data_IF_922467061531
#
_entry.id   IF_922467061531
#
_cell.length_a   1.000
_cell.length_b   1.000
_cell.length_c   1.000
_cell.angle_alpha   90.00
_cell.angle_beta   90.00
_cell.angle_gamma   90.00
#
_symmetry.space_group_name_H-M   'P 1'
#
loop_
_entity.id
_entity.type
_entity.pdbx_description
1 polymer ?
#
# COMPACT_ATOMS: atom_id res chain seq x y z
N UNK A 1 1.46 -85.13 27.98
CA UNK A 1 2.71 -84.53 27.29
C UNK A 1 2.27 -83.90 26.62
N UNK A 2 1.48 -83.84 25.15
CA UNK A 2 0.62 -83.16 24.51
C UNK A 2 0.39 -81.78 24.49
N UNK A 3 -0.74 -81.97 25.81
CA UNK A 3 -1.14 -80.73 26.19
C UNK A 3 -0.28 -79.88 26.90
N UNK A 4 1.08 -80.27 26.96
CA UNK A 4 2.16 -79.05 27.69
C UNK A 4 3.00 -78.58 26.49
N UNK A 5 3.40 -79.36 25.64
CA UNK A 5 3.50 -78.73 24.25
C UNK A 5 2.94 -77.21 23.69
N UNK A 6 1.80 -77.87 23.57
CA UNK A 6 1.11 -76.72 22.67
C UNK A 6 0.10 -75.50 23.54
N UNK A 7 0.78 -75.64 24.85
CA UNK A 7 0.75 -74.57 26.32
C UNK A 7 1.94 -73.81 26.09
N UNK A 8 2.71 -74.56 25.22
CA UNK A 8 4.00 -73.78 25.11
C UNK A 8 4.36 -73.14 24.08
N UNK A 9 3.44 -74.00 22.87
CA UNK A 9 3.80 -73.46 21.75
C UNK A 9 2.75 -71.77 21.48
N UNK A 10 1.48 -71.67 22.22
CA UNK A 10 0.50 -70.61 22.58
C UNK A 10 1.32 -69.59 23.39
N UNK A 11 2.17 -70.11 24.79
CA UNK A 11 2.49 -68.71 25.12
C UNK A 11 3.63 -68.22 24.38
N UNK A 12 4.51 -69.32 23.30
CA UNK A 12 5.42 -68.22 22.45
C UNK A 12 4.78 -67.29 21.44
N UNK A 13 3.71 -67.76 20.74
CA UNK A 13 2.95 -67.11 19.65
C UNK A 13 2.35 -65.75 20.64
N UNK A 14 2.23 -65.69 22.26
CA UNK A 14 1.52 -64.41 22.60
C UNK A 14 2.63 -63.67 22.93
N UNK A 15 4.04 -64.35 23.13
CA UNK A 15 5.21 -63.10 23.73
C UNK A 15 5.95 -62.79 22.25
N UNK A 16 5.83 -63.47 21.30
CA UNK A 16 6.19 -62.75 19.84
C UNK A 16 5.05 -61.68 19.34
N UNK A 17 3.42 -61.83 20.01
CA UNK A 17 2.65 -60.59 19.51
C UNK A 17 2.84 -59.87 20.03
N UNK A 18 3.04 -59.65 21.98
CA UNK A 18 2.85 -58.59 22.48
C UNK A 18 4.24 -57.74 22.39
N UNK A 19 5.66 -58.65 21.69
CA UNK A 19 7.05 -58.02 21.33
C UNK A 19 7.12 -56.98 20.54
N UNK A 20 5.70 -57.68 19.61
CA UNK A 20 5.41 -57.12 18.28
C UNK A 20 4.85 -55.82 18.50
N UNK A 21 3.37 -55.64 19.21
CA UNK A 21 3.21 -54.86 19.99
C UNK A 21 3.55 -53.94 20.50
N UNK A 22 4.13 -54.42 21.29
CA UNK A 22 5.58 -53.17 22.43
C UNK A 22 6.35 -52.47 20.96
N UNK A 23 7.29 -53.10 19.88
CA UNK A 23 7.92 -52.35 19.21
C UNK A 23 7.30 -51.70 18.51
N UNK A 24 6.27 -51.80 17.89
CA UNK A 24 4.75 -50.79 17.03
C UNK A 24 4.41 -49.41 17.71
N UNK A 25 3.96 -49.63 19.31
CA UNK A 25 3.51 -48.73 19.78
C UNK A 25 4.39 -47.23 19.76
N UNK A 26 6.02 -46.95 20.09
CA UNK A 26 6.76 -46.32 19.83
C UNK A 26 6.59 -45.29 18.34
N UNK A 27 6.22 -46.21 17.19
CA UNK A 27 6.19 -45.65 15.86
C UNK A 27 5.04 -44.66 15.92
N UNK A 28 3.68 -45.15 16.96
CA UNK A 28 2.58 -44.58 16.80
C UNK A 28 2.36 -43.76 17.65
N UNK A 29 3.50 -43.69 18.68
CA UNK A 29 3.32 -42.66 19.06
C UNK A 29 4.14 -41.59 18.57
N UNK A 30 5.06 -41.80 17.60
CA UNK A 30 5.68 -40.65 16.90
C UNK A 30 4.49 -39.78 16.00
N UNK A 31 4.03 -41.02 15.49
CA UNK A 31 2.77 -40.35 14.34
C UNK A 31 1.77 -39.62 14.80
N UNK A 32 1.40 -40.22 15.87
CA UNK A 32 0.33 -39.45 16.11
C UNK A 32 0.48 -38.10 16.87
N UNK A 33 1.85 -38.22 17.72
CA UNK A 33 2.60 -36.56 17.62
C UNK A 33 3.33 -35.68 16.60
N UNK A 34 3.32 -36.47 15.50
CA UNK A 34 3.40 -35.36 14.61
C UNK A 34 2.28 -35.17 13.24
N UNK A 35 1.54 -35.84 14.10
CA UNK A 35 -0.30 -35.32 13.05
C UNK A 35 -0.44 -33.91 14.13
N UNK A 36 -0.59 -34.39 15.50
CA UNK A 36 -0.53 -33.41 16.32
C UNK A 36 0.14 -32.04 16.25
N UNK A 37 1.46 -31.93 15.67
CA UNK A 37 2.27 -31.13 15.82
C UNK A 37 1.77 -30.34 14.49
N UNK A 38 1.28 -31.37 13.51
CA UNK A 38 0.61 -30.56 12.11
C UNK A 38 -0.60 -29.63 12.30
N UNK A 39 -1.29 -30.38 13.15
CA UNK A 39 -2.36 -29.62 13.19
C UNK A 39 -2.68 -28.36 13.97
N UNK A 40 -1.25 -28.14 15.07
CA UNK A 40 -1.13 -27.14 15.62
C UNK A 40 -0.68 -26.31 14.88
N UNK A 41 0.53 -26.65 14.06
CA UNK A 41 0.60 -25.51 13.26
C UNK A 41 -0.50 -25.49 12.28
N UNK A 42 -1.08 -26.01 11.43
CA UNK A 42 -2.28 -25.73 10.75
C UNK A 42 -2.95 -24.51 11.31
N UNK A 43 -3.76 -24.69 12.70
CA UNK A 43 -4.39 -24.10 13.36
C UNK A 43 -3.70 -22.79 13.41
N UNK A 44 -2.48 -22.43 13.98
CA UNK A 44 -1.65 -21.36 14.15
C UNK A 44 -1.73 -20.34 12.67
N UNK A 45 -1.56 -21.13 11.69
CA UNK A 45 -1.64 -20.68 10.27
C UNK A 45 -2.40 -19.97 10.28
N UNK A 46 -3.87 -20.71 10.18
CA UNK A 46 -4.92 -20.14 10.59
C UNK A 46 -5.26 -19.24 11.04
N UNK A 47 -4.83 -18.93 12.77
CA UNK A 47 -5.36 -17.71 13.22
C UNK A 47 -4.25 -16.50 12.68
N UNK A 48 -3.12 -17.22 12.64
CA UNK A 48 -2.65 -15.88 11.87
C UNK A 48 -2.99 -14.98 10.95
N UNK A 49 -3.29 -15.62 10.11
CA UNK A 49 -4.34 -15.44 9.09
C UNK A 49 -5.06 -14.63 9.32
N UNK A 50 -6.39 -15.36 9.96
CA UNK A 50 -7.45 -14.60 10.99
C UNK A 50 -7.51 -13.25 11.64
N UNK A 51 -6.29 -13.32 12.36
CA UNK A 51 -6.05 -12.17 12.92
C UNK A 51 -5.50 -11.05 12.17
N UNK A 52 -4.71 -10.96 10.61
CA UNK A 52 -4.83 -10.27 9.65
C UNK A 52 -5.78 -9.55 8.96
N UNK A 53 -6.98 -10.44 9.13
CA UNK A 53 -8.50 -10.50 8.39
C UNK A 53 -9.23 -9.37 9.65
N UNK A 54 -8.78 -9.11 10.90
CA UNK A 54 -9.27 -8.40 11.91
C UNK A 54 -9.43 -6.74 11.75
N UNK A 55 -10.25 -6.32 11.84
CA UNK A 55 -10.29 -4.54 11.56
C UNK A 55 -9.38 -3.43 11.31
N UNK A 56 -8.81 -3.08 9.80
CA UNK A 56 -7.96 -3.31 9.48
C UNK A 56 -7.99 -1.30 9.85
N UNK A 57 -7.76 -1.08 10.97
CA UNK A 57 -7.43 0.75 10.91
C UNK A 57 -6.44 1.33 10.18
N UNK A 58 -6.97 1.72 9.46
CA UNK A 58 -5.56 2.59 8.55
C UNK A 58 -5.97 4.18 9.71
N UNK A 59 -4.86 4.15 9.80
CA UNK A 59 -4.27 5.89 10.66
C UNK A 59 -3.72 6.52 9.54
N UNK A 60 -4.11 8.04 9.43
CA UNK A 60 -3.07 9.28 9.03
C UNK A 60 -1.65 9.34 9.09
N UNK A 61 -0.99 8.86 8.12
CA UNK A 61 0.46 8.84 8.03
C UNK A 61 0.67 10.55 8.76
N UNK A 62 0.17 11.31 8.50
CA UNK A 62 0.72 12.57 9.03
C UNK A 62 -0.78 13.17 9.43
N UNK A 63 -0.67 14.46 10.47
CA UNK A 63 -1.54 15.36 10.58
C UNK A 63 -2.12 16.01 9.30
N UNK A 64 -3.19 16.12 9.03
CA UNK A 64 -3.56 17.12 7.84
C UNK A 64 -5.30 17.29 7.78
N UNK A 65 -6.14 18.03 6.45
CA UNK A 65 -7.37 17.77 6.30
C UNK A 65 -7.30 17.40 5.24
N UNK A 66 -8.45 16.10 5.55
CA UNK A 66 -9.35 15.33 4.43
C UNK A 66 -10.17 15.80 3.12
N UNK A 67 -9.17 16.06 2.26
CA UNK A 67 -9.56 16.59 0.69
C UNK A 67 -10.89 15.97 0.35
N UNK A 68 -10.65 14.81 0.29
CA UNK A 68 -11.62 13.85 -0.35
C UNK A 68 -11.23 12.27 0.48
N UNK A 69 -13.33 12.07 0.44
CA UNK A 69 -13.12 10.77 1.23
C UNK A 69 -13.80 9.87 0.04
N UNK A 70 -13.89 8.81 0.11
CA UNK A 70 -14.72 8.04 -1.32
C UNK A 70 -15.28 6.66 -1.25
N UNK A 71 -15.08 6.33 -0.13
CA UNK A 71 -15.82 5.57 1.00
C UNK A 71 -16.86 5.79 1.32
N UNK A 72 -17.90 4.95 1.74
CA UNK A 72 -18.84 4.87 2.64
C UNK A 72 -18.89 3.51 2.93
N UNK A 73 -20.10 3.32 4.30
CA UNK A 73 -20.29 2.35 5.24
C UNK A 73 -20.57 1.07 4.41
N UNK A 74 -20.38 -0.22 4.20
CA UNK A 74 -20.94 -1.23 3.69
C UNK A 74 -20.31 -1.32 2.40
N UNK A 75 -19.04 -0.45 1.97
CA UNK A 75 -18.58 -0.46 0.33
C UNK A 75 -17.42 -1.49 1.05
N UNK A 76 -17.21 -2.33 -0.02
CA UNK A 76 -16.20 -3.40 -0.57
C UNK A 76 -15.30 -2.53 -0.98
N UNK A 77 -13.44 -2.60 -0.76
CA UNK A 77 -12.73 -1.77 -1.19
C UNK A 77 -11.48 -3.05 -1.86
N UNK A 78 -11.34 -2.89 -2.69
CA UNK A 78 -9.73 -3.86 -3.21
C UNK A 78 -8.74 -3.23 -2.72
N UNK A 79 -7.99 -3.92 -2.58
CA UNK A 79 -6.29 -3.98 -2.45
C UNK A 79 -5.54 -2.71 -2.99
N UNK A 80 -5.59 -1.13 -2.67
CA UNK A 80 -4.19 -0.28 -3.36
C UNK A 80 -5.87 0.82 -4.20
N UNK A 81 -6.53 0.63 -3.58
CA UNK A 81 -7.75 1.62 -3.92
C UNK A 81 -7.73 2.55 -3.46
N UNK A 82 -7.54 3.66 -3.53
CA UNK A 82 -7.97 4.98 -3.19
C UNK A 82 -8.81 5.42 -2.61
N UNK A 83 -9.24 4.96 -1.37
CA UNK A 83 -9.85 5.60 -0.21
C UNK A 83 -10.07 6.89 0.68
N UNK A 84 -9.17 7.70 0.17
CA UNK A 84 -9.14 9.25 0.93
C UNK A 84 -7.70 9.78 0.37
N UNK A 85 -7.96 11.07 0.34
CA UNK A 85 -6.73 11.98 0.40
C UNK A 85 -6.91 12.96 1.46
N UNK A 86 -5.66 13.01 2.02
CA UNK A 86 -5.05 14.10 3.13
C UNK A 86 -4.23 15.31 2.72
N UNK A 87 -4.45 16.39 2.85
CA UNK A 87 -3.59 17.25 2.69
C UNK A 87 -2.99 17.51 3.78
N UNK A 88 -1.58 17.31 3.80
CA UNK A 88 -0.67 17.74 5.51
C UNK A 88 -1.09 19.10 6.04
N UNK A 89 -1.01 19.08 7.21
CA UNK A 89 -0.59 20.42 8.01
C UNK A 89 0.44 20.94 7.70
N UNK A 90 0.66 22.28 6.82
CA UNK A 90 1.87 23.26 6.69
C UNK A 90 1.87 23.14 4.96
N UNK A 91 1.43 22.36 4.18
CA UNK A 91 1.32 22.44 3.31
C UNK A 91 1.21 23.41 2.21
N UNK A 92 2.34 23.83 1.56
CA UNK A 92 2.30 25.19 0.67
C UNK A 92 1.55 25.23 -0.61
N UNK A 93 0.59 26.70 -0.77
CA UNK A 93 0.05 26.59 -2.04
C UNK A 93 1.04 26.61 -3.18
N UNK A 94 1.37 25.70 -3.62
CA UNK A 94 2.13 25.83 -5.65
C UNK A 94 1.06 25.79 -6.49
N UNK A 95 1.87 26.33 -7.01
CA UNK A 95 1.03 27.27 -8.60
C UNK A 95 1.27 26.46 -9.75
N UNK A 96 0.90 25.64 -10.31
CA UNK A 96 1.77 24.77 -11.58
C UNK A 96 1.70 25.72 -12.93
N UNK A 97 2.78 26.40 -13.30
CA UNK A 97 2.75 27.00 -14.16
C UNK A 97 3.25 26.18 -15.96
N UNK A 98 2.97 26.35 -16.80
CA UNK A 98 3.21 25.76 -18.10
C UNK A 98 4.18 27.00 -19.12
N UNK A 99 5.17 26.82 -18.93
CA UNK A 99 6.27 27.78 -19.56
C UNK A 99 6.45 27.16 -21.65
N UNK A 100 6.43 27.51 -22.21
CA UNK A 100 6.71 27.62 -23.52
C UNK A 100 8.59 27.22 -23.73
N UNK A 101 8.98 26.11 -24.03
CA UNK A 101 10.14 26.05 -24.93
C UNK A 101 10.96 27.00 -24.90
N UNK A 102 10.26 28.26 -25.62
CA UNK A 102 10.92 28.79 -26.55
C UNK A 102 11.09 30.35 -24.95
N UNK A 103 10.57 30.27 -23.77
CA UNK A 103 10.93 31.29 -22.64
C UNK A 103 11.09 30.33 -21.33
N UNK A 104 11.16 29.37 -21.27
CA UNK A 104 11.91 28.36 -20.16
C UNK A 104 13.18 28.67 -20.11
N UNK A 105 13.89 29.64 -21.21
CA UNK A 105 15.55 29.48 -20.43
C UNK A 105 15.80 30.78 -19.61
N UNK A 106 14.43 31.73 -19.56
CA UNK A 106 14.76 32.67 -18.74
C UNK A 106 14.22 32.34 -17.81
N UNK A 107 13.89 31.48 -17.26
CA UNK A 107 12.83 31.66 -16.00
C UNK A 107 13.70 30.66 -14.91
N UNK A 108 14.44 31.27 -13.62
CA UNK A 108 15.21 30.28 -13.18
C UNK A 108 14.38 30.38 -11.55
N UNK A 109 15.56 28.89 -11.02
CA UNK A 109 14.50 28.59 -9.12
C UNK A 109 15.23 30.19 -8.64
N UNK A 110 14.05 30.30 -7.70
CA UNK A 110 14.18 31.33 -6.63
C UNK A 110 13.90 33.02 -7.54
N UNK A 111 13.67 32.74 -8.70
CA UNK A 111 12.75 34.60 -8.95
C UNK A 111 12.10 34.56 -8.28
N UNK A 112 11.48 35.75 -8.03
CA UNK A 112 10.06 36.49 -8.18
C UNK A 112 9.24 36.82 -9.08
N UNK A 113 8.11 36.30 -8.78
CA UNK A 113 7.07 36.20 -10.39
C UNK A 113 5.83 36.78 -9.59
N UNK A 114 4.81 37.47 -10.72
CA UNK A 114 3.54 38.16 -10.33
C UNK A 114 2.52 36.91 -10.84
N UNK A 115 1.17 37.01 -9.97
CA UNK A 115 0.30 35.86 -10.79
C UNK A 115 -1.16 36.62 -10.44
N UNK A 116 -1.84 36.48 -11.78
CA UNK A 116 -2.67 37.45 -12.19
C UNK A 116 -3.86 36.35 -11.91
N UNK A 117 -4.70 35.83 -10.82
CA UNK A 117 -6.21 35.10 -11.21
C UNK A 117 -7.00 35.29 -12.10
N UNK A 118 -7.65 34.81 -12.96
CA UNK A 118 -8.60 34.72 -14.05
C UNK A 118 -9.46 34.99 -13.16
N UNK A 119 -10.06 34.22 -12.00
CA UNK A 119 -11.48 34.22 -11.37
C UNK A 119 -11.60 35.34 -10.57
N UNK A 120 -10.74 36.30 -10.56
CA UNK A 120 -10.64 37.48 -9.33
C UNK A 120 -10.26 38.61 -10.37
N UNK A 121 -11.20 39.40 -10.38
CA UNK A 121 -10.57 40.75 -10.82
C UNK A 121 -9.41 41.65 -10.54
N UNK A 122 -8.33 41.61 -11.04
CA UNK A 122 -6.99 42.37 -10.26
C UNK A 122 -7.16 43.54 -10.02
N UNK A 123 -7.93 44.66 -10.17
CA UNK A 123 -8.30 45.89 -9.37
C UNK A 123 -8.49 45.78 -8.22
N UNK A 124 -9.19 44.92 -8.21
CA UNK A 124 -9.92 44.51 -5.84
C UNK A 124 -8.84 43.67 -5.46
N UNK A 125 -8.55 42.95 -6.51
CA UNK A 125 -7.43 41.80 -5.70
C UNK A 125 -6.03 41.58 -5.62
N UNK A 126 -5.57 42.96 -6.46
CA UNK A 126 -4.17 42.99 -7.08
C UNK A 126 -3.39 41.98 -7.43
N UNK A 127 -2.25 41.65 -7.10
CA UNK A 127 -1.42 40.50 -8.21
C UNK A 127 -0.74 39.95 -7.17
N UNK A 128 -0.81 38.58 -7.11
CA UNK A 128 0.01 37.93 -6.23
C UNK A 128 1.71 37.51 -6.68
N UNK A 129 2.35 37.78 -5.26
CA UNK A 129 3.51 37.15 -5.40
C UNK A 129 4.16 36.15 -5.11
N UNK A 130 4.44 35.27 -6.03
CA UNK A 130 5.33 34.29 -6.13
C UNK A 130 6.64 34.13 -5.58
N UNK A 131 7.50 32.76 -5.52
CA UNK A 131 8.71 32.26 -6.02
C UNK A 131 8.92 31.07 -6.50
N UNK A 132 9.68 31.07 -7.90
CA UNK A 132 9.76 29.77 -8.36
C UNK A 132 10.12 29.00 -7.35
N UNK A 133 9.99 27.64 -7.15
CA UNK A 133 10.68 26.40 -6.44
C UNK A 133 11.12 25.70 -7.34
N UNK A 134 11.13 25.11 -8.37
CA UNK A 134 11.03 24.11 -9.17
C UNK A 134 10.93 24.38 -10.69
N UNK A 135 11.79 24.41 -11.65
CA UNK A 135 11.94 24.39 -13.46
C UNK A 135 11.79 22.79 -13.67
N UNK A 136 10.58 22.16 -14.12
CA UNK A 136 11.62 20.97 -14.57
C UNK A 136 12.08 21.29 -16.07
N UNK A 137 13.40 19.77 -16.19
CA UNK A 137 13.96 19.52 -16.84
C UNK A 137 13.28 18.97 -17.80
N UNK A 138 12.26 18.13 -17.90
CA UNK A 138 11.65 17.32 -18.90
C UNK A 138 10.42 18.07 -19.71
N UNK A 139 10.31 18.19 -20.63
CA UNK A 139 9.93 18.78 -21.35
C UNK A 139 8.29 17.50 -22.02
N UNK A 140 6.97 18.56 -21.35
CA UNK A 140 5.67 18.02 -21.95
C UNK A 140 5.45 18.21 -23.01
N UNK A 141 5.07 16.51 -23.57
CA UNK A 141 4.56 16.51 -25.06
C UNK A 141 3.45 17.01 -25.63
N UNK A 142 3.02 17.88 -26.69
CA UNK A 142 2.09 18.77 -27.05
C UNK A 142 0.47 18.08 -26.54
N UNK A 143 0.69 16.35 -26.70
CA UNK A 143 -0.43 16.09 -26.01
C UNK A 143 -0.73 15.80 -24.45
N UNK A 144 0.14 16.17 -24.00
CA UNK A 144 -0.01 16.29 -22.64
C UNK A 144 -0.41 17.94 -22.03
N UNK A 145 0.31 18.60 -22.53
CA UNK A 145 -0.32 19.95 -22.30
C UNK A 145 -1.19 20.34 -23.22
N UNK A 146 -1.61 19.96 -23.86
CA UNK A 146 -3.29 20.15 -24.14
C UNK A 146 -4.00 19.41 -23.45
N UNK A 147 -3.79 18.36 -23.30
CA UNK A 147 -4.73 18.08 -22.04
C UNK A 147 -4.71 18.64 -20.26
N UNK A 148 -3.53 18.90 -20.43
CA UNK A 148 -3.67 19.84 -19.24
C UNK A 148 -4.36 21.38 -19.51
N UNK A 149 -4.37 21.89 -20.57
CA UNK A 149 -4.62 23.52 -20.82
C UNK A 149 -6.37 23.70 -21.44
N UNK A 150 -6.79 22.13 -21.63
CA UNK A 150 -7.99 21.86 -22.52
C UNK A 150 -8.12 21.96 -23.79
N UNK A 151 -6.85 22.80 -24.28
CA UNK A 151 -7.02 23.43 -25.95
C UNK A 151 -5.23 22.39 -26.75
N UNK A 152 -6.00 22.28 -27.82
CA UNK A 152 -4.39 21.59 -28.40
C UNK A 152 -3.40 22.67 -28.59
N UNK A 153 -2.46 21.79 -28.86
CA UNK A 153 -0.82 23.49 -28.41
C UNK A 153 -0.16 22.22 -29.44
N UNK A 154 0.63 23.57 -30.18
CA UNK A 154 1.94 22.72 -31.01
C UNK A 154 3.11 22.60 -30.78
N UNK A 155 3.64 23.37 -29.78
CA UNK A 155 4.92 23.31 -28.76
C UNK A 155 4.98 22.60 -27.68
N UNK A 156 6.28 22.28 -27.05
CA UNK A 156 6.76 21.53 -26.13
C UNK A 156 6.42 22.93 -24.96
N UNK A 157 6.33 22.62 -24.12
CA UNK A 157 6.03 23.23 -22.10
C UNK A 157 6.73 22.70 -21.58
N UNK A 158 7.22 23.32 -20.34
CA UNK A 158 7.90 23.08 -19.20
C UNK A 158 7.19 23.23 -17.83
N UNK A 159 6.90 22.34 -17.28
CA UNK A 159 6.14 22.50 -15.72
C UNK A 159 7.51 23.57 -14.89
N UNK A 160 6.67 24.23 -14.72
CA UNK A 160 7.69 25.66 -13.55
C UNK A 160 6.43 25.83 -12.39
N UNK A 161 7.30 25.22 -10.81
CA UNK A 161 6.48 25.18 -9.68
C UNK A 161 6.59 26.52 -9.30
N UNK A 162 5.84 27.23 -8.28
CA UNK A 162 5.88 28.52 -7.98
C UNK A 162 5.12 28.91 -6.80
N UNK A 163 5.92 28.56 -5.42
CA UNK A 163 5.35 28.42 -4.29
C UNK A 163 4.75 30.17 -3.84
N UNK A 164 3.30 30.01 -3.75
CA UNK A 164 2.64 31.18 -3.21
C UNK A 164 2.98 31.74 -1.76
N UNK A 165 3.20 32.58 -2.12
CA UNK A 165 3.57 33.47 -0.12
C UNK A 165 1.67 33.44 0.53
N UNK A 166 1.65 33.10 1.68
CA UNK A 166 0.67 32.79 2.42
C UNK A 166 0.39 34.00 2.91
N UNK A 167 -0.39 34.65 3.39
CA UNK A 167 -1.27 35.51 4.01
C UNK A 167 -1.55 35.17 5.73
#
# INVERSE_FOLDING_TARGET
>A
MKSLISQREALGEQIGDAGAQLAQLPLQAASQRHATQNQLAQNRATLAQAETQQALVLRAPEAGVVSALVIKPGMSVASGETLLSIVPQGAHLLAQLLVPSSAVGFVHRGETVLLRYQAFPYQKYGLRHGRVTEVSRSALDPTEAAALLGQPVKASFYRVLVALRRQ
#
